data_IF_457532094728
#
_entry.id   IF_457532094728
#
_cell.length_a   1.000
_cell.length_b   1.000
_cell.length_c   1.000
_cell.angle_alpha   90.00
_cell.angle_beta   90.00
_cell.angle_gamma   90.00
#
_symmetry.space_group_name_H-M   'P 1'
#
loop_
_entity.id
_entity.type
_entity.pdbx_description
1 polymer ?
#
# COMPACT_ATOMS: atom_id res chain seq x y z
N UNK A 1 -18.01 62.72 4.64
CA UNK A 1 -16.61 61.74 5.21
C UNK A 1 -16.72 61.02 5.19
N UNK A 2 -16.27 60.16 4.23
CA UNK A 2 -15.95 58.51 3.96
C UNK A 2 -15.09 57.62 5.08
N UNK A 3 -16.11 57.51 6.15
CA UNK A 3 -15.12 56.02 6.61
C UNK A 3 -15.36 54.81 5.81
N UNK A 4 -13.72 55.00 4.98
CA UNK A 4 -13.33 53.76 4.58
C UNK A 4 -13.17 52.82 5.79
N UNK A 5 -13.65 51.88 6.46
CA UNK A 5 -13.26 50.82 7.04
C UNK A 5 -12.13 49.87 5.85
N UNK A 6 -10.78 50.06 6.14
CA UNK A 6 -9.87 49.24 4.95
C UNK A 6 -9.73 48.35 5.66
N UNK A 7 -10.55 47.27 4.86
CA UNK A 7 -10.51 46.01 5.25
C UNK A 7 -9.03 44.77 5.27
N UNK A 8 -8.35 44.21 6.27
CA UNK A 8 -6.89 44.00 6.30
C UNK A 8 -7.05 42.63 6.04
N UNK A 9 -5.89 41.96 5.48
CA UNK A 9 -5.94 40.66 4.98
C UNK A 9 -4.30 40.37 5.64
N UNK A 10 -4.93 39.65 6.99
CA UNK A 10 -3.58 38.53 7.73
C UNK A 10 -2.95 37.99 6.66
N UNK A 11 -1.44 37.74 6.69
CA UNK A 11 -1.25 36.23 6.29
C UNK A 11 -1.77 34.98 7.30
N UNK A 12 -1.74 34.37 6.96
CA UNK A 12 -2.15 33.03 7.95
C UNK A 12 -1.07 31.24 7.47
N UNK A 13 -0.88 31.01 6.17
CA UNK A 13 -0.50 29.78 6.33
C UNK A 13 0.00 29.71 4.62
N UNK A 14 1.36 29.25 4.31
CA UNK A 14 1.87 28.89 3.33
C UNK A 14 1.30 27.05 2.86
N UNK A 15 0.26 27.42 1.87
CA UNK A 15 -0.25 25.71 1.41
C UNK A 15 0.32 25.67 -0.26
N UNK A 16 0.85 24.46 -0.55
CA UNK A 16 1.05 24.24 -2.49
C UNK A 16 0.60 22.76 -2.37
N UNK A 17 -0.22 22.29 -1.67
CA UNK A 17 -1.03 21.00 -2.08
C UNK A 17 -2.00 20.61 -1.87
N UNK A 18 -2.54 19.78 -2.45
CA UNK A 18 -4.16 19.36 -2.38
C UNK A 18 -5.40 19.79 -4.26
N UNK A 19 -4.19 20.59 -4.96
CA UNK A 19 -5.01 20.46 -6.02
C UNK A 19 -4.50 19.77 -6.89
N UNK A 20 -5.18 19.06 -8.10
CA UNK A 20 -4.36 18.62 -9.85
C UNK A 20 -3.26 19.26 -10.16
N UNK A 21 -2.59 19.03 -11.04
CA UNK A 21 -2.02 19.72 -12.37
C UNK A 21 -2.67 20.54 -12.79
N UNK A 22 -4.48 19.90 -13.47
CA UNK A 22 -4.84 20.66 -14.32
C UNK A 22 -5.64 21.97 -13.14
N UNK A 23 -5.86 21.70 -12.32
CA UNK A 23 -6.39 22.76 -11.45
C UNK A 23 -5.69 23.89 -10.79
N UNK A 24 -4.39 23.40 -10.85
CA UNK A 24 -3.50 24.26 -10.56
C UNK A 24 -2.75 25.42 -11.56
N UNK A 25 -2.92 24.59 -12.55
CA UNK A 25 -2.25 25.57 -13.89
C UNK A 25 -3.51 26.59 -14.52
N UNK A 26 -5.35 26.30 -14.50
CA UNK A 26 -5.97 26.98 -14.14
C UNK A 26 -6.04 27.66 -12.95
N UNK A 27 -6.02 27.66 -11.85
CA UNK A 27 -6.24 29.07 -10.89
C UNK A 27 -4.86 29.96 -11.63
N UNK A 28 -3.27 29.45 -11.83
CA UNK A 28 -2.28 30.06 -11.95
C UNK A 28 -2.55 30.85 -12.91
N UNK A 29 -3.23 30.30 -14.39
CA UNK A 29 -3.60 31.06 -15.34
C UNK A 29 -4.75 32.49 -14.90
N UNK A 30 -5.55 32.37 -13.94
CA UNK A 30 -6.60 33.28 -14.13
C UNK A 30 -5.71 34.23 -12.90
N UNK A 31 -5.02 33.56 -11.96
CA UNK A 31 -4.74 35.31 -11.10
C UNK A 31 -3.14 35.83 -11.75
N UNK A 32 -2.47 34.64 -12.89
CA UNK A 32 -0.89 35.93 -13.50
C UNK A 32 -1.60 37.27 -13.81
N UNK A 33 -2.16 37.95 -14.69
CA UNK A 33 -2.34 38.90 -15.25
C UNK A 33 -3.08 40.03 -13.69
N UNK A 34 -3.23 39.31 -12.95
CA UNK A 34 -3.64 40.42 -11.18
C UNK A 34 -2.29 40.47 -10.50
N UNK A 35 -1.05 39.79 -11.07
CA UNK A 35 0.21 39.61 -10.12
C UNK A 35 0.76 41.02 -10.09
N UNK A 36 1.23 41.61 -9.17
CA UNK A 36 2.00 42.98 -9.16
C UNK A 36 2.98 43.34 -10.13
N UNK A 37 2.76 44.08 -11.32
CA UNK A 37 3.35 43.92 -11.96
C UNK A 37 5.32 44.61 -11.22
N UNK A 38 6.36 44.25 -11.46
CA UNK A 38 7.37 44.06 -10.98
C UNK A 38 7.83 45.52 -11.03
N UNK A 39 8.38 45.85 -9.60
CA UNK A 39 9.03 47.15 -9.36
C UNK A 39 9.56 46.82 -7.92
N UNK A 40 10.95 46.37 -7.91
CA UNK A 40 11.55 46.48 -6.65
C UNK A 40 12.14 47.45 -5.65
N UNK A 41 11.81 47.84 -4.55
CA UNK A 41 11.20 46.79 -3.91
C UNK A 41 10.02 46.78 -3.89
N UNK A 42 9.81 44.66 -3.93
CA UNK A 42 8.35 44.87 -3.57
C UNK A 42 7.51 44.99 -2.60
N UNK A 43 6.88 46.28 -2.49
CA UNK A 43 6.23 46.90 -1.22
C UNK A 43 5.27 46.09 -1.14
N UNK A 44 4.83 45.81 0.31
CA UNK A 44 3.02 45.09 0.51
C UNK A 44 2.48 45.71 0.07
N UNK A 45 1.26 45.45 -0.34
CA UNK A 45 0.15 46.27 -0.29
C UNK A 45 -0.44 46.77 0.96
N UNK A 46 -1.39 48.01 0.96
CA UNK A 46 -1.66 48.24 2.03
C UNK A 46 -2.72 47.53 3.22
N UNK A 47 -3.39 46.89 2.27
CA UNK A 47 -4.22 46.06 2.69
C UNK A 47 -3.90 44.08 2.91
N UNK A 48 -1.97 43.77 3.26
CA UNK A 48 -2.08 43.15 3.38
C UNK A 48 -1.26 43.07 5.07
N UNK A 49 -1.46 42.36 5.65
CA UNK A 49 -0.33 42.40 7.03
C UNK A 49 0.07 41.36 7.21
N UNK A 50 1.57 41.36 7.29
CA UNK A 50 2.78 40.45 7.34
C UNK A 50 3.49 40.81 8.19
N UNK A 51 4.24 39.75 8.61
CA UNK A 51 5.61 40.11 9.62
C UNK A 51 6.92 40.16 9.52
N UNK A 52 7.13 40.20 7.80
CA UNK A 52 7.95 40.20 7.37
C UNK A 52 9.24 39.32 7.62
N UNK A 53 8.78 38.14 7.89
CA UNK A 53 9.88 36.87 8.30
C UNK A 53 9.93 36.51 6.71
N UNK A 54 10.89 36.27 6.58
CA UNK A 54 11.40 35.71 5.46
C UNK A 54 10.84 34.55 4.89
N UNK A 55 10.32 33.49 5.88
CA UNK A 55 9.61 31.92 5.34
C UNK A 55 7.83 32.72 5.38
N UNK A 56 7.61 34.05 5.11
CA UNK A 56 5.85 34.28 4.45
C UNK A 56 6.01 35.14 3.56
N UNK A 57 7.69 35.75 3.43
CA UNK A 57 7.54 36.58 2.25
C UNK A 57 7.06 35.62 0.81
N UNK A 58 5.81 36.53 0.37
CA UNK A 58 5.47 35.94 -1.02
C UNK A 58 6.75 36.28 -2.44
N UNK A 59 6.92 35.56 -3.19
CA UNK A 59 7.41 35.90 -4.39
C UNK A 59 6.45 36.91 -5.48
N UNK A 60 5.53 37.07 -5.17
CA UNK A 60 4.47 37.82 -5.93
C UNK A 60 3.35 38.26 -5.06
N UNK A 61 2.66 39.25 -5.09
CA UNK A 61 1.61 39.59 -4.32
C UNK A 61 0.30 40.18 -5.59
N UNK A 62 -1.23 39.39 -4.94
CA UNK A 62 -2.47 40.21 -5.91
C UNK A 62 -2.17 41.76 -6.00
N UNK A 63 -2.88 42.45 -7.11
CA UNK A 63 -2.61 43.74 -6.90
C UNK A 63 -3.91 44.13 -5.98
N UNK A 64 -5.34 43.82 -5.94
CA UNK A 64 -6.37 44.16 -5.27
C UNK A 64 -7.14 42.82 -4.58
N UNK A 65 -7.66 42.95 -3.47
CA UNK A 65 -8.08 41.32 -2.68
C UNK A 65 -9.54 40.89 -3.80
N UNK A 66 -10.05 42.00 -4.49
CA UNK A 66 -11.19 41.41 -5.45
C UNK A 66 -10.39 41.01 -6.68
N UNK A 67 -9.36 40.32 -6.87
CA UNK A 67 -9.19 40.10 -8.34
C UNK A 67 -8.19 38.81 -7.54
N UNK A 68 -8.39 38.22 -6.25
CA UNK A 68 -8.03 36.98 -5.53
C UNK A 68 -9.19 36.11 -5.23
N UNK A 69 -9.36 35.22 -4.97
CA UNK A 69 -10.23 33.96 -4.78
C UNK A 69 -9.98 33.51 -3.71
N UNK A 70 -11.15 32.90 -2.57
CA UNK A 70 -11.02 32.25 -1.77
C UNK A 70 -10.46 30.14 -1.45
N UNK A 71 -9.55 30.15 -0.79
CA UNK A 71 -9.34 28.63 -0.61
C UNK A 71 -9.91 28.11 0.71
N UNK A 72 -10.64 27.09 0.16
CA UNK A 72 -11.26 25.79 1.48
C UNK A 72 -9.80 24.77 1.64
N UNK A 73 -9.55 25.43 2.60
CA UNK A 73 -8.02 24.28 3.64
C UNK A 73 -8.68 23.46 4.21
N UNK A 74 -7.77 22.49 3.92
CA UNK A 74 -8.10 21.25 5.67
C UNK A 74 -6.66 21.09 6.25
N UNK A 75 -6.40 20.76 7.51
CA UNK A 75 -5.54 20.69 8.11
C UNK A 75 -5.67 20.19 9.41
N UNK A 76 -4.52 19.54 10.06
CA UNK A 76 -3.78 18.40 11.32
C UNK A 76 -5.20 19.98 12.41
N UNK A 77 -5.19 19.26 13.15
CA UNK A 77 -6.16 19.41 14.44
C UNK A 77 -5.32 20.36 15.70
N UNK A 78 -3.89 20.77 14.82
CA UNK A 78 -3.45 21.11 16.10
C UNK A 78 -2.88 22.73 15.78
N UNK A 79 -3.75 23.39 15.91
CA UNK A 79 -3.22 24.89 16.00
C UNK A 79 -2.20 25.38 16.14
N UNK A 80 -1.25 26.08 15.89
CA UNK A 80 -0.10 26.79 16.73
C UNK A 80 -0.02 27.75 16.68
N UNK A 81 0.70 28.40 17.62
CA UNK A 81 0.73 30.07 17.89
C UNK A 81 2.13 30.50 16.58
N UNK A 82 1.57 31.74 15.89
CA UNK A 82 2.33 31.78 14.76
C UNK A 82 3.47 32.44 15.05
N UNK A 83 4.31 31.54 14.38
CA UNK A 83 5.93 32.69 15.12
C UNK A 83 6.11 33.17 13.69
N UNK A 84 5.65 33.38 12.35
CA UNK A 84 6.06 33.43 11.16
C UNK A 84 4.57 34.24 10.29
N UNK A 85 3.84 34.21 10.92
CA UNK A 85 2.62 34.43 9.94
C UNK A 85 1.98 35.34 10.84
N UNK A 86 1.30 36.96 10.37
CA UNK A 86 0.17 37.71 11.25
C UNK A 86 -1.00 37.17 12.02
N UNK A 87 -1.50 36.27 11.85
CA UNK A 87 -2.40 35.57 12.07
C UNK A 87 -1.93 34.82 13.52
N UNK A 88 -2.90 34.94 14.38
CA UNK A 88 -2.63 34.59 16.13
C UNK A 88 -2.09 33.09 16.16
N UNK A 89 -2.25 31.78 15.09
CA UNK A 89 -2.51 30.54 15.23
C UNK A 89 -2.36 30.66 13.87
N UNK A 90 -1.48 29.51 12.94
CA UNK A 90 -0.94 28.66 11.84
C UNK A 90 -1.53 27.36 11.99
N UNK A 91 -1.79 26.78 10.97
CA UNK A 91 -1.71 25.32 10.67
C UNK A 91 -0.48 24.59 10.18
N UNK A 92 -0.94 23.07 10.50
CA UNK A 92 0.09 22.12 10.35
C UNK A 92 -0.79 21.23 8.84
N UNK A 93 0.45 21.03 8.09
CA UNK A 93 -0.06 20.41 6.82
C UNK A 93 -0.99 20.86 6.34
N UNK A 94 -1.05 22.26 5.99
CA UNK A 94 -2.49 22.77 5.09
C UNK A 94 -2.41 21.72 3.70
N UNK A 95 -3.96 21.46 3.09
CA UNK A 95 -3.78 20.95 1.95
C UNK A 95 -4.87 21.97 1.27
N UNK A 96 -4.77 22.51 0.08
CA UNK A 96 -6.54 22.83 -0.54
C UNK A 96 -7.46 21.52 -0.62
N UNK A 97 -8.22 21.99 -0.42
CA UNK A 97 -9.44 21.20 -0.60
C UNK A 97 -10.29 21.27 -1.60
N UNK A 98 -10.41 22.54 -2.16
CA UNK A 98 -10.61 23.54 -3.11
C UNK A 98 -10.75 24.37 -3.55
N UNK A 99 -10.43 25.34 -4.29
CA UNK A 99 -10.78 26.66 -4.85
C UNK A 99 -12.33 27.70 -4.91
N UNK A 100 -13.09 28.20 -4.02
CA UNK A 100 -14.34 28.56 -3.84
C UNK A 100 -14.41 29.78 -4.87
N UNK A 101 -14.49 29.43 -6.21
CA UNK A 101 -15.28 30.62 -7.40
C UNK A 101 -16.46 31.18 -7.01
N UNK A 102 -17.05 30.39 -5.76
CA UNK A 102 -18.54 30.68 -5.47
C UNK A 102 -18.78 31.75 -4.32
N UNK A 103 -17.78 32.31 -3.84
CA UNK A 103 -17.42 32.91 -2.95
C UNK A 103 -17.18 34.15 -3.17
N UNK A 104 -17.12 35.57 -3.33
CA UNK A 104 -16.60 36.94 -3.22
C UNK A 104 -15.36 36.90 -2.13
N UNK A 105 -14.11 37.61 -1.94
CA UNK A 105 -13.32 37.62 -1.38
C UNK A 105 -13.36 38.00 0.30
N UNK A 106 -14.55 38.88 0.30
CA UNK A 106 -14.98 39.40 1.33
C UNK A 106 -15.56 38.60 2.40
N UNK A 107 -15.88 37.33 1.79
CA UNK A 107 -16.52 36.48 2.64
C UNK A 107 -15.44 35.14 3.45
N UNK A 108 -13.80 35.46 2.84
CA UNK A 108 -12.88 34.78 4.21
C UNK A 108 -13.18 34.74 5.22
N UNK A 109 -12.63 33.75 5.89
CA UNK A 109 -12.53 33.57 7.53
C UNK A 109 -11.93 35.15 8.51
N UNK A 110 -12.89 35.42 9.11
CA UNK A 110 -12.69 36.44 10.17
C UNK A 110 -11.51 35.75 11.18
N UNK A 111 -10.64 36.54 11.90
CA UNK A 111 -9.50 36.20 12.30
C UNK A 111 -10.59 36.25 13.83
N UNK A 112 -11.54 36.88 14.29
CA UNK A 112 -11.82 36.55 15.57
C UNK A 112 -13.12 34.77 15.83
N UNK A 113 -13.47 34.50 14.52
CA UNK A 113 -14.51 33.40 14.45
C UNK A 113 -13.71 31.83 14.16
N UNK A 114 -12.13 32.71 13.56
CA UNK A 114 -11.27 31.52 13.56
C UNK A 114 -10.36 30.88 14.99
N UNK A 115 -10.17 32.60 15.81
CA UNK A 115 -10.30 32.31 17.27
C UNK A 115 -11.07 31.95 17.96
N UNK A 116 -12.60 31.90 17.70
CA UNK A 116 -13.43 31.26 18.38
C UNK A 116 -13.43 29.92 18.34
N UNK A 117 -13.32 29.29 16.64
CA UNK A 117 -13.07 28.16 16.36
C UNK A 117 -12.00 27.30 17.27
N UNK A 118 -10.97 27.99 17.21
CA UNK A 118 -9.51 27.31 18.09
C UNK A 118 -9.53 27.07 19.49
N UNK A 119 -10.54 28.05 19.67
CA UNK A 119 -10.51 28.11 21.40
C UNK A 119 -12.03 26.97 22.05
N UNK A 120 -12.77 27.11 21.20
CA UNK A 120 -14.15 26.45 21.32
C UNK A 120 -13.94 24.69 21.15
N UNK A 121 -12.74 24.38 20.38
CA UNK A 121 -12.54 23.26 19.61
C UNK A 121 -11.33 22.20 19.97
N UNK A 122 -10.48 22.82 21.32
CA UNK A 122 -9.39 22.16 21.70
C UNK A 122 -8.82 21.79 20.69
N UNK A 123 -8.54 22.35 19.48
CA UNK A 123 -8.07 22.19 17.89
C UNK A 123 -9.02 21.31 16.97
N UNK A 124 -10.54 20.82 17.15
CA UNK A 124 -11.43 19.97 16.30
C UNK A 124 -12.51 21.49 15.68
N UNK A 125 -11.93 21.69 14.10
CA UNK A 125 -12.69 22.19 13.57
C UNK A 125 -14.03 20.93 12.96
N UNK A 126 -15.26 21.74 13.53
CA UNK A 126 -16.81 20.93 12.85
C UNK A 126 -16.65 21.72 11.58
N UNK A 127 -17.27 21.22 10.27
CA UNK A 127 -18.09 21.44 9.35
C UNK A 127 -18.98 22.55 10.00
N UNK A 128 -18.93 24.12 9.34
CA UNK A 128 -19.67 24.60 9.08
C UNK A 128 -21.01 24.26 7.94
N UNK A 129 -22.11 23.80 8.56
CA UNK A 129 -23.10 23.80 7.20
C UNK A 129 -23.36 25.22 6.88
N UNK A 130 -23.22 25.17 5.36
CA UNK A 130 -23.78 26.74 4.83
C UNK A 130 -25.21 26.81 4.58
N UNK A 131 -25.60 28.17 5.87
CA UNK A 131 -27.08 28.34 5.90
C UNK A 131 -27.71 28.50 4.39
N UNK A 132 -28.58 27.89 3.72
CA UNK A 132 -29.66 28.53 2.84
C UNK A 132 -30.97 28.55 3.62
N UNK A 133 -31.57 29.19 4.00
CA UNK A 133 -32.96 29.52 3.77
C UNK A 133 -32.93 30.43 2.69
N UNK A 134 -33.83 29.93 1.81
CA UNK A 134 -35.40 30.99 1.54
C UNK A 134 -35.95 30.43 0.44
N UNK A 135 -37.05 30.08 0.83
CA UNK A 135 -38.42 29.48 0.58
C UNK A 135 -39.03 29.25 -0.40
N UNK A 136 -40.39 28.76 -0.92
CA UNK A 136 -41.85 28.39 -1.49
C UNK A 136 -41.46 26.92 -2.09
N UNK A 137 -42.53 26.29 -2.60
CA UNK A 137 -43.74 26.28 -1.85
C UNK A 137 -44.55 24.64 -2.30
N UNK A 138 -45.18 24.38 -0.94
CA UNK A 138 -46.55 23.18 -1.23
C UNK A 138 -45.51 21.77 -1.77
N UNK A 139 -46.44 21.06 -1.02
CA UNK A 139 -47.50 20.26 -0.53
C UNK A 139 -47.22 19.12 0.20
N UNK A 140 -48.26 18.83 1.20
CA UNK A 140 -49.02 17.86 1.91
C UNK A 140 -48.11 16.71 2.65
N UNK A 141 -48.54 16.74 4.14
CA UNK A 141 -48.34 16.09 5.37
C UNK A 141 -48.67 14.58 4.98
N UNK A 142 -48.52 13.42 5.71
CA UNK A 142 -48.54 13.35 7.26
C UNK A 142 -47.28 12.76 8.06
N UNK A 143 -47.58 13.48 9.59
CA UNK A 143 -46.52 12.75 10.69
C UNK A 143 -46.45 11.47 10.96
N UNK A 144 -45.39 11.01 11.13
CA UNK A 144 -45.36 9.83 11.93
C UNK A 144 -44.27 10.17 13.40
N UNK A 145 -44.86 10.27 14.27
CA UNK A 145 -44.02 10.07 15.57
C UNK A 145 -42.96 8.76 15.96
N UNK A 146 -41.68 9.02 16.09
CA UNK A 146 -41.29 7.90 16.76
C UNK A 146 -39.92 9.03 17.40
N UNK A 147 -40.02 8.60 18.53
CA UNK A 147 -38.69 9.21 19.49
C UNK A 147 -38.06 8.06 19.54
N UNK A 148 -36.94 7.98 18.57
CA UNK A 148 -35.44 7.42 18.24
C UNK A 148 -34.23 8.23 19.13
N UNK A 149 -33.36 7.69 19.81
CA UNK A 149 -32.50 8.04 20.77
C UNK A 149 -31.13 8.53 19.67
N UNK A 150 -30.89 9.76 19.79
CA UNK A 150 -29.51 10.50 18.80
C UNK A 150 -28.60 10.05 19.43
N UNK A 151 -28.23 8.40 18.72
CA UNK A 151 -26.89 8.08 18.08
C UNK A 151 -26.06 8.91 17.80
N UNK A 152 -25.13 9.49 19.01
CA UNK A 152 -24.02 10.31 18.56
C UNK A 152 -22.96 9.32 17.25
N UNK A 153 -23.41 10.39 16.28
CA UNK A 153 -22.69 9.66 14.64
C UNK A 153 -21.26 10.11 15.26
N UNK A 154 -20.52 9.39 15.61
CA UNK A 154 -18.80 9.98 15.69
C UNK A 154 -18.77 10.51 14.07
N UNK A 155 -17.66 11.48 13.98
CA UNK A 155 -17.50 12.37 13.36
C UNK A 155 -16.27 11.87 12.41
N UNK A 156 -15.71 10.72 12.82
CA UNK A 156 -14.10 10.14 13.13
C UNK A 156 -14.56 9.38 11.65
N UNK A 157 -14.28 9.12 10.59
CA UNK A 157 -13.98 8.10 9.19
C UNK A 157 -13.99 6.82 10.01
N UNK A 158 -14.66 5.64 9.83
CA UNK A 158 -14.69 4.17 10.16
C UNK A 158 -13.31 3.87 9.97
N UNK A 159 -12.48 4.33 9.32
CA UNK A 159 -11.17 3.68 9.69
C UNK A 159 -10.23 4.49 10.40
N UNK A 160 -10.30 5.53 10.84
CA UNK A 160 -9.31 6.08 12.04
C UNK A 160 -10.52 6.20 13.21
N UNK A 161 -11.83 5.77 13.47
CA UNK A 161 -11.94 5.52 14.70
C UNK A 161 -11.25 4.30 15.51
N UNK A 162 -10.99 4.35 16.64
CA UNK A 162 -10.11 3.14 17.43
C UNK A 162 -10.96 2.36 17.64
N UNK A 163 -10.64 0.95 17.75
CA UNK A 163 -11.28 0.16 18.05
C UNK A 163 -12.03 0.49 19.55
N UNK A 164 -12.87 0.12 19.97
CA UNK A 164 -13.72 -0.25 20.95
C UNK A 164 -13.10 -1.25 22.09
N UNK A 165 -12.53 -1.59 22.44
CA UNK A 165 -11.81 -2.52 23.52
C UNK A 165 -12.36 -2.46 24.88
N UNK A 166 -13.64 -1.57 25.60
CA UNK A 166 -14.02 -1.35 26.56
C UNK A 166 -14.72 -2.41 27.73
N UNK A 167 -15.35 -3.23 26.74
CA UNK A 167 -16.17 -4.57 27.12
C UNK A 167 -15.25 -5.99 27.45
N UNK A 168 -13.73 -6.05 26.70
CA UNK A 168 -13.03 -7.15 26.41
C UNK A 168 -12.39 -7.45 27.40
N UNK A 169 -12.61 -9.39 28.15
CA UNK A 169 -11.97 -9.42 29.28
C UNK A 169 -10.76 -10.65 28.75
N UNK A 170 -9.48 -10.84 29.07
CA UNK A 170 -8.61 -11.42 28.90
C UNK A 170 -9.03 -12.73 29.05
N UNK A 171 -8.68 -13.40 27.78
CA UNK A 171 -8.72 -14.94 27.65
C UNK A 171 -7.47 -15.43 28.06
N UNK A 172 -6.40 -15.06 27.80
CA UNK A 172 -4.72 -15.30 27.99
C UNK A 172 -3.74 -13.99 28.01
N UNK A 173 -2.75 -14.51 28.34
CA UNK A 173 -1.63 -13.38 28.36
C UNK A 173 -0.94 -13.98 27.40
N UNK A 174 -0.58 -14.71 26.34
CA UNK A 174 0.20 -15.18 25.27
C UNK A 174 0.94 -13.99 24.51
N UNK A 175 0.49 -13.19 24.52
CA UNK A 175 0.89 -11.12 23.93
C UNK A 175 1.59 -10.85 24.83
N UNK A 176 1.33 -10.64 26.70
CA UNK A 176 1.97 -10.02 27.30
C UNK A 176 3.77 -9.31 26.82
N UNK A 177 3.09 -8.07 26.89
CA UNK A 177 4.42 -6.89 26.55
C UNK A 177 5.00 -7.21 25.43
N UNK A 178 3.77 -7.42 24.23
CA UNK A 178 4.21 -7.27 22.99
C UNK A 178 2.91 -6.16 22.69
N UNK A 179 3.55 -5.32 21.29
CA UNK A 179 2.80 -4.07 21.13
C UNK A 179 2.80 -3.95 19.10
N UNK A 180 1.64 -4.65 18.71
CA UNK A 180 0.94 -4.94 17.10
C UNK A 180 0.94 -3.77 16.54
N UNK A 181 1.56 -3.74 15.06
CA UNK A 181 1.13 -2.57 13.84
C UNK A 181 0.05 -3.72 12.88
N UNK A 182 -0.75 -3.46 12.55
CA UNK A 182 -1.32 -3.79 11.23
C UNK A 182 -1.42 -2.98 9.98
N UNK A 183 -0.68 -3.31 9.35
CA UNK A 183 -0.17 -2.84 8.13
C UNK A 183 -1.24 -3.01 6.95
N UNK A 184 -1.96 -3.94 6.79
CA UNK A 184 -3.15 -4.49 5.61
C UNK A 184 -3.89 -6.25 6.48
N UNK A 185 -5.28 -5.81 6.08
CA UNK A 185 -5.90 -7.45 7.22
C UNK A 185 -6.35 -7.86 5.39
N UNK A 186 -6.38 -8.87 5.56
CA UNK A 186 -7.31 -10.26 4.25
C UNK A 186 -8.43 -9.58 4.21
N UNK A 187 -9.08 -9.65 3.36
CA UNK A 187 -10.55 -9.54 2.91
C UNK A 187 -11.80 -10.14 3.79
N UNK A 188 -11.15 -11.57 4.76
CA UNK A 188 -11.99 -11.99 5.16
C UNK A 188 -12.56 -11.57 6.70
N UNK A 189 -11.24 -10.40 7.17
CA UNK A 189 -10.90 -10.02 8.40
C UNK A 189 -11.40 -8.67 8.11
N UNK A 190 -11.91 -7.94 9.11
CA UNK A 190 -11.96 -6.51 10.08
C UNK A 190 -10.96 -5.89 10.45
N UNK A 191 -9.66 -5.29 10.37
CA UNK A 191 -8.98 -4.70 11.51
C UNK A 191 -9.24 -4.74 12.58
N UNK A 192 -10.63 -4.10 13.30
CA UNK A 192 -11.25 -4.59 14.40
C UNK A 192 -10.91 -5.62 15.22
N UNK A 193 -11.09 -6.98 14.35
CA UNK A 193 -11.14 -8.15 14.95
C UNK A 193 -9.78 -8.60 15.27
N UNK A 194 -8.95 -7.88 14.43
CA UNK A 194 -7.42 -8.37 15.52
C UNK A 194 -6.80 -7.36 16.24
N UNK A 195 -7.62 -6.15 16.47
CA UNK A 195 -7.15 -5.38 17.41
C UNK A 195 -7.75 -6.04 19.05
N UNK A 196 -9.43 -6.69 18.98
CA UNK A 196 -9.86 -7.13 19.70
C UNK A 196 -9.16 -8.41 20.32
N UNK A 197 -8.49 -9.43 19.32
CA UNK A 197 -8.17 -10.62 19.11
C UNK A 197 -6.70 -10.30 20.25
N UNK A 198 -5.86 -9.28 19.98
CA UNK A 198 -4.53 -8.85 20.43
C UNK A 198 -4.88 -8.71 22.11
N UNK A 199 -5.95 -8.22 22.21
CA UNK A 199 -6.10 -7.38 23.65
C UNK A 199 -6.66 -7.96 24.58
N UNK A 200 -7.67 -9.62 23.95
CA UNK A 200 -8.16 -10.53 24.65
C UNK A 200 -6.81 -11.37 24.79
N UNK A 201 -5.91 -11.39 24.53
CA UNK A 201 -4.66 -12.53 24.68
C UNK A 201 -3.63 -11.48 25.50
N UNK A 202 -3.90 -10.44 26.04
CA UNK A 202 -2.81 -9.82 26.69
C UNK A 202 -1.99 -9.21 26.01
N UNK A 203 -2.12 -8.56 25.06
CA UNK A 203 -1.55 -7.88 23.88
C UNK A 203 -2.04 -6.39 23.74
N UNK A 204 -0.96 -5.23 23.11
CA UNK A 204 -1.31 -4.26 22.31
C UNK A 204 -1.27 -3.74 21.13
N UNK A 205 -2.27 -3.37 20.55
CA UNK A 205 -1.52 -2.69 19.29
C UNK A 205 -1.47 -1.34 19.06
N UNK A 206 -0.52 -0.61 17.83
CA UNK A 206 -0.74 0.45 18.05
C UNK A 206 -1.55 1.18 16.59
N UNK A 207 -1.76 2.34 15.88
CA UNK A 207 -2.60 2.76 14.60
C UNK A 207 -1.51 2.86 14.19
N UNK A 208 -0.51 3.29 14.39
CA UNK A 208 0.67 4.20 13.63
C UNK A 208 1.71 3.56 13.73
N UNK A 209 3.01 3.20 12.90
CA UNK A 209 4.28 2.38 12.79
C UNK A 209 5.00 3.66 13.96
N UNK A 210 5.95 2.70 14.88
CA UNK A 210 6.97 3.41 15.97
C UNK A 210 7.69 2.54 16.62
N UNK A 211 8.46 3.44 17.14
CA UNK A 211 9.53 2.57 17.65
C UNK A 211 9.16 1.32 18.65
N UNK A 212 8.05 1.77 19.81
CA UNK A 212 7.63 0.78 20.46
C UNK A 212 6.62 -0.52 20.23
N UNK A 213 6.60 -0.51 18.58
CA UNK A 213 5.75 -1.88 17.50
C UNK A 213 6.75 -2.87 17.53
N UNK A 214 6.50 -4.01 18.36
CA UNK A 214 7.39 -5.35 18.50
C UNK A 214 7.13 -6.26 17.24
N UNK A 215 5.97 -6.16 16.58
CA UNK A 215 5.37 -7.01 15.53
C UNK A 215 4.59 -6.24 14.19
N UNK A 216 5.06 -5.86 13.29
CA UNK A 216 4.37 -5.65 11.69
C UNK A 216 3.35 -6.97 11.08
N UNK A 217 1.92 -6.87 11.36
CA UNK A 217 1.45 -7.62 11.07
C UNK A 217 0.98 -6.97 9.64
N UNK A 218 0.66 -8.87 8.29
CA UNK A 218 0.25 -7.97 7.14
C UNK A 218 -0.22 -9.39 6.65
N UNK A 219 -1.43 -9.06 5.75
CA UNK A 219 -1.55 -10.50 4.81
C UNK A 219 -1.28 -10.68 3.75
N UNK A 220 -0.68 -9.29 2.96
CA UNK A 220 -0.66 -8.84 1.71
C UNK A 220 0.60 -8.12 1.50
N UNK A 221 1.78 -8.34 0.66
CA UNK A 221 3.16 -7.85 0.36
C UNK A 221 3.14 -6.09 -0.82
N UNK A 222 1.74 -5.49 0.00
CA UNK A 222 1.20 -4.49 -0.95
C UNK A 222 0.59 -3.20 -0.42
N UNK A 223 0.52 -1.92 -0.60
CA UNK A 223 0.37 -0.98 -0.09
C UNK A 223 1.36 -0.23 0.32
N UNK A 224 0.79 1.29 1.11
CA UNK A 224 1.89 2.43 1.36
C UNK A 224 2.18 2.26 2.70
N UNK A 225 1.51 1.28 3.39
CA UNK A 225 1.71 0.75 5.13
C UNK A 225 2.95 0.04 4.69
N UNK A 226 2.75 -0.90 3.80
CA UNK A 226 3.82 -2.12 3.46
C UNK A 226 5.42 -1.71 3.70
N UNK A 227 4.95 -0.48 2.47
CA UNK A 227 6.32 -0.46 2.25
C UNK A 227 6.90 1.01 3.15
N UNK A 228 6.17 1.21 4.63
CA UNK A 228 6.79 2.05 5.44
C UNK A 228 6.85 0.68 6.28
N UNK A 229 6.65 -0.41 6.50
CA UNK A 229 6.80 -1.08 7.28
C UNK A 229 8.21 -2.19 6.98
N UNK A 230 8.62 -2.16 5.87
CA UNK A 230 9.81 -2.57 5.05
C UNK A 230 10.88 -1.72 6.01
N UNK A 231 10.69 -0.69 6.20
CA UNK A 231 11.76 0.12 6.97
C UNK A 231 12.01 -0.10 8.57
N UNK A 232 11.37 -0.76 8.96
CA UNK A 232 11.22 -1.36 10.16
C UNK A 232 11.76 -2.84 10.52
N UNK A 233 11.93 -3.50 9.69
CA UNK A 233 13.00 -4.72 9.18
C UNK A 233 12.22 -6.00 9.22
N UNK A 234 11.30 -5.87 9.84
CA UNK A 234 10.25 -7.68 9.91
C UNK A 234 8.85 -7.79 9.93
N UNK A 235 8.36 -8.36 8.89
CA UNK A 235 7.03 -8.37 8.55
C UNK A 235 6.56 -9.72 8.60
N UNK A 236 5.38 -9.72 9.60
CA UNK A 236 5.13 -11.18 9.69
C UNK A 236 3.40 -11.17 9.00
N UNK A 237 3.29 -12.48 8.80
CA UNK A 237 2.19 -12.82 7.94
C UNK A 237 1.07 -12.72 9.46
N UNK A 238 -0.34 -12.64 8.99
CA UNK A 238 -1.13 -12.81 9.89
C UNK A 238 -1.44 -13.94 10.54
N UNK A 239 -1.72 -15.24 9.53
CA UNK A 239 -1.53 -16.15 10.28
C UNK A 239 -1.06 -16.70 11.53
N UNK A 240 0.11 -15.98 11.64
CA UNK A 240 0.83 -16.34 12.87
C UNK A 240 0.16 -16.38 14.13
N UNK A 241 -0.65 -14.78 14.14
CA UNK A 241 -1.70 -14.72 15.23
C UNK A 241 -2.24 -15.06 15.35
N UNK A 242 -3.21 -16.11 14.36
CA UNK A 242 -4.31 -16.96 14.20
C UNK A 242 -4.02 -18.12 14.83
N UNK A 243 -2.58 -18.46 14.55
CA UNK A 243 -2.45 -19.94 15.28
C UNK A 243 -1.93 -20.01 16.39
N UNK A 244 -1.22 -18.48 16.68
CA UNK A 244 -1.02 -18.32 18.36
C UNK A 244 -1.92 -18.38 19.47
N UNK A 245 -2.95 -17.73 18.63
CA UNK A 245 -4.67 -17.79 19.58
C UNK A 245 -5.35 -19.41 19.69
N UNK A 246 -5.28 -19.81 18.51
CA UNK A 246 -5.58 -21.25 18.13
C UNK A 246 -5.21 -22.23 19.40
N UNK A 247 -3.69 -22.26 19.07
CA UNK A 247 -2.52 -23.52 19.96
C UNK A 247 -2.44 -22.37 22.16
N UNK A 248 -3.29 -21.36 22.26
CA UNK A 248 -3.08 -20.59 23.21
C UNK A 248 -1.47 -20.72 23.47
N UNK A 249 -0.48 -20.55 22.59
CA UNK A 249 0.84 -20.37 23.13
C UNK A 249 1.64 -19.37 22.09
N UNK A 250 2.23 -18.82 22.86
CA UNK A 250 3.58 -17.54 21.76
C UNK A 250 3.78 -18.67 20.79
N UNK A 251 3.78 -18.47 19.81
CA UNK A 251 4.30 -19.56 18.91
C UNK A 251 6.00 -18.76 17.61
N UNK A 252 7.06 -19.59 18.00
CA UNK A 252 7.81 -19.54 17.23
C UNK A 252 7.84 -18.74 15.84
N UNK A 253 8.45 -17.86 15.77
CA UNK A 253 8.43 -16.93 13.94
C UNK A 253 8.76 -17.96 13.03
N UNK A 254 8.46 -18.90 12.04
CA UNK A 254 8.69 -19.88 11.38
C UNK A 254 9.01 -19.26 9.86
N UNK A 255 9.65 -19.26 9.18
CA UNK A 255 9.84 -19.37 8.13
C UNK A 255 8.46 -18.91 6.94
N UNK A 256 7.37 -19.86 7.16
CA UNK A 256 5.86 -19.60 6.60
C UNK A 256 5.43 -18.31 7.12
N UNK A 257 5.78 -17.81 7.98
CA UNK A 257 5.04 -16.68 8.58
C UNK A 257 5.53 -15.38 8.49
N UNK A 258 7.09 -15.31 7.83
CA UNK A 258 7.89 -14.12 7.54
C UNK A 258 7.75 -13.51 6.04
N UNK A 259 7.07 -12.73 6.29
CA UNK A 259 6.67 -12.15 4.53
C UNK A 259 7.71 -11.47 4.22
N UNK A 260 8.45 -10.55 5.19
CA UNK A 260 9.77 -9.96 4.70
C UNK A 260 10.46 -9.69 5.88
N UNK A 261 11.75 -9.37 5.60
CA UNK A 261 12.94 -9.63 6.69
C UNK A 261 14.41 -8.68 6.19
N UNK A 262 14.51 -7.59 6.41
CA UNK A 262 15.32 -6.72 6.27
C UNK A 262 17.00 -7.48 6.75
N UNK A 263 17.86 -7.00 6.36
CA UNK A 263 19.14 -7.41 6.33
C UNK A 263 19.52 -7.11 7.51
N UNK A 264 19.32 -5.67 7.83
CA UNK A 264 20.09 -5.35 9.34
C UNK A 264 19.41 -6.41 10.22
N UNK A 265 18.17 -6.44 10.36
CA UNK A 265 17.04 -7.49 10.76
C UNK A 265 17.63 -9.08 10.83
N UNK A 266 18.43 -9.61 10.08
CA UNK A 266 18.70 -10.95 9.81
C UNK A 266 20.20 -10.80 10.81
N UNK A 267 21.08 -9.57 10.42
CA UNK A 267 21.97 -9.65 11.36
C UNK A 267 22.18 -9.80 12.78
N UNK A 268 20.64 -9.56 13.49
CA UNK A 268 20.88 -9.51 14.63
C UNK A 268 20.70 -11.52 15.64
N UNK A 269 20.20 -11.97 14.34
CA UNK A 269 20.68 -13.38 14.27
C UNK A 269 21.56 -14.23 13.60
N UNK A 270 22.25 -14.42 13.42
CA UNK A 270 23.12 -14.48 12.22
C UNK A 270 24.18 -15.77 12.89
N UNK A 271 24.06 -16.51 14.06
CA UNK A 271 24.35 -17.84 14.45
C UNK A 271 23.00 -18.84 14.23
N UNK A 272 21.91 -18.04 14.17
CA UNK A 272 20.74 -18.49 14.51
C UNK A 272 20.12 -18.83 12.90
N UNK A 273 19.91 -18.34 12.32
CA UNK A 273 19.29 -17.67 10.85
C UNK A 273 20.18 -17.76 9.55
N UNK A 274 19.63 -18.35 8.34
CA UNK A 274 20.50 -18.50 7.44
C UNK A 274 19.73 -16.71 6.45
N UNK A 275 20.63 -16.38 5.10
CA UNK A 275 20.17 -15.32 4.82
C UNK A 275 18.09 -15.28 4.16
N UNK A 276 17.86 -16.13 4.35
CA UNK A 276 16.35 -16.17 3.61
C UNK A 276 14.88 -16.61 4.93
N UNK A 277 16.13 -16.59 6.54
CA UNK A 277 14.95 -16.79 7.31
C UNK A 277 15.03 -18.21 7.60
N UNK A 278 15.81 -19.19 7.22
CA UNK A 278 15.71 -20.71 7.77
C UNK A 278 16.71 -20.89 9.18
N UNK A 279 16.28 -21.78 9.56
CA UNK A 279 16.84 -21.83 11.05
C UNK A 279 17.96 -22.96 11.15
N UNK A 280 18.95 -22.96 11.65
CA UNK A 280 20.18 -24.29 11.34
C UNK A 280 20.01 -25.39 12.12
N UNK A 281 19.38 -25.19 12.74
CA UNK A 281 19.26 -26.10 13.71
C UNK A 281 17.63 -26.51 13.80
N UNK A 282 16.58 -26.25 13.12
CA UNK A 282 15.18 -26.80 13.31
C UNK A 282 14.95 -27.20 11.30
N UNK A 283 13.95 -28.46 11.50
CA UNK A 283 13.18 -29.14 10.49
C UNK A 283 12.32 -27.68 9.87
N UNK A 284 12.58 -27.66 8.35
CA UNK A 284 11.35 -26.82 7.90
C UNK A 284 10.23 -27.37 7.23
N UNK A 285 8.86 -27.38 7.32
CA UNK A 285 7.67 -28.11 6.66
C UNK A 285 8.00 -27.35 5.00
N UNK A 286 7.01 -28.12 4.80
CA UNK A 286 6.62 -27.57 2.82
C UNK A 286 5.84 -26.25 2.93
N UNK A 287 5.46 -25.50 4.09
CA UNK A 287 4.95 -24.30 3.73
C UNK A 287 6.01 -23.28 4.13
N UNK A 288 7.08 -23.58 5.18
CA UNK A 288 8.18 -22.91 5.64
C UNK A 288 8.71 -22.70 4.17
N UNK A 289 9.22 -24.07 3.40
CA UNK A 289 10.52 -23.70 1.92
C UNK A 289 9.72 -22.97 0.85
N UNK A 290 8.18 -23.32 1.11
CA UNK A 290 7.07 -21.86 -0.29
C UNK A 290 7.97 -21.03 0.64
N UNK A 291 7.85 -20.48 1.46
CA UNK A 291 7.33 -19.33 2.01
C UNK A 291 9.02 -18.48 1.74
N UNK A 292 9.83 -19.16 2.30
CA UNK A 292 11.50 -19.06 1.76
C UNK A 292 11.61 -18.47 0.22
N UNK A 293 11.27 -19.74 -0.80
CA UNK A 293 11.45 -19.28 -2.14
C UNK A 293 10.59 -18.21 -2.70
N UNK A 294 9.33 -18.03 -1.75
CA UNK A 294 8.96 -16.54 -2.18
C UNK A 294 9.80 -15.52 -1.75
N UNK A 295 10.82 -15.17 -0.92
CA UNK A 295 11.61 -14.54 -0.02
C UNK A 295 12.75 -14.45 -0.95
N UNK A 296 13.26 -15.27 -1.65
CA UNK A 296 14.39 -15.48 -2.46
C UNK A 296 14.54 -14.53 -3.75
N UNK A 297 15.55 -14.00 -4.28
CA UNK A 297 15.41 -13.32 -5.87
C UNK A 297 15.63 -14.11 -6.62
N UNK A 298 15.14 -13.95 -7.54
CA UNK A 298 15.24 -14.36 -9.02
C UNK A 298 17.03 -14.26 -9.31
N UNK A 299 17.24 -15.71 -9.71
CA UNK A 299 18.73 -16.01 -9.28
C UNK A 299 18.98 -16.66 -10.64
N UNK A 300 19.68 -15.92 -11.65
CA UNK A 300 20.17 -16.81 -13.20
C UNK A 300 21.15 -17.89 -12.13
N UNK A 301 20.49 -19.25 -12.63
CA UNK A 301 21.00 -20.45 -12.06
C UNK A 301 21.96 -21.23 -13.59
N UNK A 302 22.65 -21.50 -13.11
CA UNK A 302 24.21 -22.04 -13.98
C UNK A 302 23.04 -23.54 -14.51
N UNK A 303 23.10 -23.88 -16.09
CA UNK A 303 22.07 -25.37 -15.88
C UNK A 303 23.17 -26.53 -15.80
N UNK A 304 24.34 -25.99 -15.76
CA UNK A 304 25.13 -27.01 -15.34
C UNK A 304 24.97 -27.31 -13.70
N UNK A 305 24.80 -26.63 -13.35
CA UNK A 305 24.53 -26.63 -11.75
C UNK A 305 23.18 -27.46 -11.27
N UNK A 306 22.00 -27.24 -12.27
CA UNK A 306 21.29 -27.92 -11.83
C UNK A 306 21.57 -29.17 -12.32
N UNK A 307 21.82 -29.80 -13.49
CA UNK A 307 22.51 -31.28 -13.70
C UNK A 307 23.12 -31.82 -12.63
N UNK A 308 23.93 -31.30 -12.24
CA UNK A 308 25.03 -31.53 -11.00
C UNK A 308 23.87 -31.82 -9.79
N UNK A 309 23.21 -31.06 -9.11
CA UNK A 309 22.39 -31.61 -8.11
C UNK A 309 21.61 -32.85 -8.59
N UNK A 310 20.39 -32.98 -9.39
CA UNK A 310 19.85 -34.05 -10.41
C UNK A 310 20.29 -34.96 -10.65
N UNK A 311 21.45 -35.03 -10.54
CA UNK A 311 22.27 -36.25 -10.99
C UNK A 311 23.01 -36.57 -9.29
N UNK A 312 23.16 -35.78 -8.41
CA UNK A 312 23.85 -36.27 -6.81
C UNK A 312 22.21 -36.38 -6.34
N UNK A 313 20.92 -36.41 -6.00
CA UNK A 313 20.00 -35.77 -5.08
C UNK A 313 19.29 -37.32 -5.65
N UNK A 314 18.27 -38.25 -5.88
CA UNK A 314 17.61 -38.62 -6.49
C UNK A 314 16.44 -38.13 -6.72
N UNK A 315 16.21 -37.90 -7.65
CA UNK A 315 14.96 -37.37 -9.00
C UNK A 315 14.33 -38.67 -8.94
N UNK A 316 12.53 -38.71 -8.90
CA UNK A 316 11.74 -39.60 -9.02
C UNK A 316 12.20 -40.17 -10.87
N UNK A 317 12.57 -41.11 -10.93
CA UNK A 317 13.12 -41.74 -12.37
C UNK A 317 11.71 -41.27 -13.25
N UNK A 318 10.54 -41.24 -12.68
CA UNK A 318 9.36 -40.50 -13.72
C UNK A 318 9.51 -39.56 -14.40
N UNK A 319 10.47 -38.51 -13.75
CA UNK A 319 10.58 -37.24 -14.49
C UNK A 319 11.92 -36.99 -14.60
N UNK A 320 13.07 -37.87 -14.86
CA UNK A 320 14.22 -37.58 -14.97
C UNK A 320 14.41 -39.08 -16.11
N UNK A 321 13.71 -39.92 -16.84
CA UNK A 321 14.25 -41.04 -16.94
C UNK A 321 15.06 -40.67 -18.64
N UNK A 322 14.97 -39.69 -18.79
CA UNK A 322 15.73 -39.22 -20.54
C UNK A 322 16.84 -37.95 -19.82
N UNK A 323 17.14 -38.32 -18.62
CA UNK A 323 18.18 -37.10 -17.94
C UNK A 323 19.23 -37.34 -18.86
N UNK A 324 20.17 -36.47 -19.10
CA UNK A 324 21.19 -36.28 -19.92
C UNK A 324 21.55 -37.27 -21.16
N UNK A 325 20.09 -37.37 -21.99
CA UNK A 325 19.98 -37.41 -23.25
C UNK A 325 19.63 -36.44 -24.39
N UNK A 326 20.76 -35.96 -25.33
CA UNK A 326 20.04 -35.18 -26.36
C UNK A 326 20.03 -36.34 -27.73
N UNK A 327 18.27 -36.04 -28.01
CA UNK A 327 18.23 -36.84 -28.90
C UNK A 327 18.14 -35.85 -30.16
N UNK A 328 18.68 -36.66 -30.95
CA UNK A 328 18.33 -35.95 -32.72
C UNK A 328 16.96 -36.88 -32.89
N UNK A 329 15.91 -36.15 -33.51
CA UNK A 329 14.68 -36.85 -34.06
C UNK A 329 14.62 -36.51 -35.86
N UNK A 330 14.85 -37.63 -36.16
CA UNK A 330 14.41 -37.85 -37.44
C UNK A 330 13.09 -37.90 -38.31
N UNK A 331 12.88 -37.18 -38.78
CA UNK A 331 11.22 -37.15 -40.07
C UNK A 331 11.18 -37.46 -41.25
N UNK A 332 11.05 -38.73 -41.59
CA UNK A 332 10.83 -38.77 -42.90
C UNK A 332 9.64 -38.12 -43.65
N UNK A 333 9.73 -37.61 -44.62
CA UNK A 333 8.37 -37.06 -45.15
C UNK A 333 7.80 -37.98 -45.35
N UNK A 334 6.51 -37.83 -45.18
CA UNK A 334 5.03 -39.57 -46.13
C UNK A 334 4.73 -38.74 -47.53
N UNK A 335 4.55 -39.45 -48.46
CA UNK A 335 4.07 -38.85 -49.64
C UNK A 335 2.48 -37.89 -49.81
N UNK A 336 1.81 -38.29 -48.47
CA UNK A 336 0.41 -38.07 -48.66
C UNK A 336 0.30 -36.75 -47.53
N UNK A 337 -0.45 -35.87 -47.37
CA UNK A 337 -0.08 -34.62 -46.96
C UNK A 337 -0.86 -34.28 -45.31
N UNK A 338 -1.78 -35.54 -45.37
CA UNK A 338 -2.68 -35.62 -44.20
C UNK A 338 -1.82 -36.54 -43.36
N UNK A 339 -1.22 -37.00 -43.60
CA UNK A 339 -0.38 -38.33 -42.94
C UNK A 339 1.14 -37.22 -42.36
N UNK A 340 1.18 -36.59 -43.16
CA UNK A 340 2.01 -35.73 -42.70
C UNK A 340 1.72 -34.63 -41.57
N UNK A 341 0.55 -34.05 -41.69
CA UNK A 341 0.05 -33.88 -40.48
C UNK A 341 0.13 -34.43 -38.89
N UNK A 342 -0.48 -35.28 -39.48
CA UNK A 342 -0.23 -36.18 -38.28
C UNK A 342 1.04 -36.71 -37.64
N UNK A 343 1.95 -37.05 -38.77
CA UNK A 343 2.88 -36.83 -38.24
C UNK A 343 3.80 -36.04 -37.12
N UNK A 344 4.00 -34.61 -38.16
CA UNK A 344 4.22 -33.01 -37.08
C UNK A 344 4.06 -33.31 -35.87
N UNK A 345 2.47 -33.73 -35.65
CA UNK A 345 1.82 -33.39 -34.41
C UNK A 345 2.68 -34.86 -33.09
N UNK A 346 2.65 -36.05 -33.96
CA UNK A 346 3.54 -36.91 -33.10
C UNK A 346 4.85 -36.32 -32.57
N UNK A 347 5.39 -35.83 -33.73
CA UNK A 347 6.63 -35.50 -33.81
C UNK A 347 6.41 -34.46 -32.53
N UNK A 348 5.33 -33.94 -32.41
CA UNK A 348 5.48 -32.33 -31.13
C UNK A 348 5.26 -33.15 -30.05
N UNK A 349 4.56 -34.11 -29.92
CA UNK A 349 4.40 -35.02 -28.53
C UNK A 349 5.39 -35.63 -28.64
N UNK A 350 5.92 -36.32 -28.93
CA UNK A 350 7.25 -37.17 -28.48
C UNK A 350 8.15 -35.88 -28.20
N UNK A 351 8.53 -34.80 -28.42
CA UNK A 351 9.49 -33.95 -27.97
C UNK A 351 9.23 -33.36 -26.73
N UNK A 352 7.27 -32.94 -26.65
CA UNK A 352 7.09 -33.03 -25.09
C UNK A 352 7.16 -33.84 -24.36
N UNK A 353 7.20 -35.21 -24.64
CA UNK A 353 7.38 -36.20 -23.67
C UNK A 353 9.03 -36.38 -23.43
N UNK A 354 9.71 -36.20 -24.12
CA UNK A 354 11.17 -36.12 -23.34
C UNK A 354 11.43 -35.43 -23.06
N UNK A 355 10.89 -33.61 -23.21
CA UNK A 355 11.61 -32.54 -22.31
C UNK A 355 11.00 -33.11 -20.97
N UNK A 356 9.68 -33.20 -20.35
CA UNK A 356 8.94 -33.65 -19.40
C UNK A 356 10.13 -34.54 -18.55
N UNK A 357 10.30 -35.54 -19.14
CA UNK A 357 11.21 -36.70 -18.53
C UNK A 357 13.04 -35.89 -18.52
N UNK A 358 13.18 -34.96 -18.67
CA UNK A 358 14.78 -34.48 -18.40
C UNK A 358 15.22 -34.41 -19.43
N UNK A 359 15.14 -35.13 -20.86
CA UNK A 359 15.75 -35.18 -22.18
C UNK A 359 16.01 -33.90 -22.47
N UNK A 360 16.73 -33.51 -23.51
CA UNK A 360 16.57 -32.71 -24.47
C UNK A 360 16.98 -33.43 -26.03
N UNK A 361 16.42 -32.42 -26.88
CA UNK A 361 16.41 -32.96 -28.01
C UNK A 361 17.39 -31.66 -29.21
N UNK A 362 17.82 -32.16 -30.31
CA UNK A 362 18.41 -31.22 -31.26
C UNK A 362 18.39 -31.31 -32.91
N UNK A 363 18.68 -30.20 -32.86
CA UNK A 363 18.20 -30.19 -34.50
C UNK A 363 19.22 -30.58 -35.72
N UNK A 364 20.33 -31.12 -35.06
CA UNK A 364 21.61 -31.47 -35.90
C UNK A 364 22.06 -32.37 -35.02
N UNK A 365 23.01 -33.43 -35.83
CA UNK A 365 23.49 -34.96 -35.52
C UNK A 365 24.55 -34.72 -33.98
N UNK A 366 25.52 -33.89 -34.24
CA UNK A 366 26.74 -33.58 -33.96
C UNK A 366 26.42 -33.48 -32.28
N UNK A 367 25.63 -32.51 -31.98
CA UNK A 367 25.45 -32.46 -30.32
C UNK A 367 24.70 -33.68 -29.92
N UNK A 368 23.70 -35.19 -30.54
CA UNK A 368 22.93 -35.89 -30.23
C UNK A 368 23.60 -37.02 -29.62
N UNK A 369 22.87 -37.88 -28.57
CA UNK A 369 23.30 -39.05 -27.72
C UNK A 369 22.72 -39.90 -28.65
N UNK A 370 21.16 -39.83 -29.08
CA UNK A 370 20.66 -40.89 -29.50
C UNK A 370 19.88 -40.06 -31.02
N UNK A 371 20.02 -41.13 -31.92
CA UNK A 371 18.87 -40.91 -32.98
C UNK A 371 17.71 -41.50 -32.58
N UNK A 372 16.74 -40.95 -32.94
CA UNK A 372 15.21 -41.55 -33.37
C UNK A 372 14.75 -41.47 -34.42
N UNK A 373 14.33 -42.27 -35.01
CA UNK A 373 13.78 -42.24 -36.50
C UNK A 373 11.87 -42.61 -36.17
N UNK A 374 11.06 -41.44 -36.41
CA UNK A 374 9.77 -41.26 -36.24
C UNK A 374 9.33 -41.91 -37.54
N UNK A 375 8.71 -43.14 -37.65
CA UNK A 375 7.73 -43.66 -38.63
C UNK A 375 6.12 -43.90 -38.04
N UNK A 376 5.35 -43.28 -38.52
CA UNK A 376 3.86 -42.90 -38.36
C UNK A 376 2.98 -44.19 -38.76
N UNK A 377 3.24 -45.05 -39.50
CA UNK A 377 3.12 -46.17 -40.47
C UNK A 377 2.61 -47.21 -39.09
N UNK A 378 2.74 -46.85 -38.03
CA UNK A 378 1.76 -47.70 -36.82
C UNK A 378 1.45 -47.34 -35.66
N UNK A 379 0.46 -48.45 -35.33
CA UNK A 379 0.29 -47.55 -33.89
C UNK A 379 0.99 -47.59 -32.97
N UNK A 380 1.59 -46.19 -32.73
CA UNK A 380 2.63 -47.01 -31.12
C UNK A 380 1.80 -46.00 -30.72
N UNK A 381 1.62 -46.66 -28.90
CA UNK A 381 1.11 -46.27 -27.94
C UNK A 381 2.16 -46.01 -27.04
N UNK A 382 2.82 -44.56 -26.88
CA UNK A 382 4.16 -44.74 -26.47
C UNK A 382 3.74 -44.83 -24.58
N UNK A 383 2.72 -44.74 -24.06
CA UNK A 383 2.59 -45.32 -22.94
C UNK A 383 3.05 -47.11 -23.23
N UNK A 384 3.69 -47.15 -23.78
CA UNK A 384 3.74 -48.94 -23.50
C UNK A 384 5.47 -48.44 -23.27
N UNK A 385 6.60 -47.49 -23.11
CA UNK A 385 7.44 -47.40 -23.16
C UNK A 385 7.46 -47.21 -21.69
N UNK A 386 6.48 -46.46 -21.02
CA UNK A 386 6.12 -46.39 -19.38
C UNK A 386 6.30 -46.89 -18.54
N UNK A 387 5.80 -48.76 -19.16
CA UNK A 387 5.46 -49.62 -18.06
C UNK A 387 6.66 -50.27 -18.50
N UNK A 388 7.28 -50.29 -17.04
CA UNK A 388 7.98 -51.00 -16.48
C UNK A 388 7.79 -50.93 -15.10
#
# INVERSE_FOLDING_TARGET
MYFAILARFLSFCRVGTGLSDEELATLVAKLKPHFSKSGTPKKTPRFYEVTNNSKERPDVWIESPDKSVILSITSDIRTIKSEVFAAPYCLRFPRIQRVRYDKPWHECLDVQSFVEIVHSSNGSMHKAEDDKSLKNDNLKNPKINKRGEKKNVSIIPSHLMKTDISGLKGETLIFANTMFYFVNTPPSYNLDYFHKLVVENGGSFSMNLNDSVTHCIAAEKKGIKYQAAIRHGRIIHYSWILDCCKQKILLRLQPKYILFLADFARHKFPEEIDSYADFYYWDIDVSDLKQIFINMDKVTVDPSMVHRYKKKYYADERFCFFQGCCIYLYHAPLVNEDYNVISDLALKRVKHDLTMHGGQYCSSLAPATHLVIVSVLQVYNFDILYKR
#
